data_IF_023203841813
#
_entry.id   IF_023203841813
#
_cell.length_a   1.000
_cell.length_b   1.000
_cell.length_c   1.000
_cell.angle_alpha   90.00
_cell.angle_beta   90.00
_cell.angle_gamma   90.00
#
_symmetry.space_group_name_H-M   'P 1'
#
loop_
_entity.id
_entity.type
_entity.pdbx_description
1 polymer ?
#
# COMPACT_ATOMS: atom_id res chain seq x y z
N UNK A 1 -11.64 -25.13 4.64
CA UNK A 1 -11.39 -23.63 4.66
C UNK A 1 -11.70 -22.72 3.88
N UNK A 2 -12.38 -21.56 3.86
CA UNK A 2 -12.81 -20.47 2.99
C UNK A 2 -11.09 -20.29 1.91
N UNK A 3 -10.95 -20.12 0.93
CA UNK A 3 -10.68 -19.44 0.31
C UNK A 3 -9.55 -18.15 0.27
N UNK A 4 -8.26 -18.35 0.11
CA UNK A 4 -7.80 -17.16 0.71
C UNK A 4 -8.05 -16.14 -0.69
N UNK A 5 -8.10 -14.72 0.25
CA UNK A 5 -7.59 -13.85 -1.07
C UNK A 5 -6.60 -13.45 -1.92
N UNK A 6 -6.98 -13.24 -3.75
CA UNK A 6 -6.00 -13.84 -4.60
C UNK A 6 -5.27 -11.80 -4.21
N UNK A 7 -6.05 -10.83 -3.88
CA UNK A 7 -5.47 -9.71 -3.86
C UNK A 7 -5.71 -8.68 -2.36
N UNK A 8 -4.57 -8.50 -1.61
CA UNK A 8 -5.11 -7.72 -0.07
C UNK A 8 -4.77 -6.29 -0.66
N UNK A 9 -5.64 -5.52 -0.49
CA UNK A 9 -4.88 -4.02 -0.86
C UNK A 9 -4.43 -3.07 0.31
N UNK A 10 -3.56 -2.60 0.89
CA UNK A 10 -2.85 -1.63 2.02
C UNK A 10 -3.15 -0.43 1.44
N UNK A 11 -3.88 0.39 1.82
CA UNK A 11 -4.03 1.68 2.57
C UNK A 11 -3.43 2.66 3.59
N UNK A 12 -3.04 3.56 3.01
CA UNK A 12 -2.40 4.20 3.79
C UNK A 12 -3.26 5.82 4.27
N UNK A 13 -3.79 5.51 5.23
CA UNK A 13 -5.06 6.47 5.47
C UNK A 13 -4.58 8.12 5.37
N UNK A 14 -5.69 8.64 3.97
CA UNK A 14 -5.87 9.61 3.41
C UNK A 14 -6.98 10.22 4.20
N UNK A 15 -6.81 11.67 5.07
CA UNK A 15 -7.32 12.20 5.75
C UNK A 15 -8.44 13.13 4.49
N UNK A 16 -9.59 13.51 4.60
CA UNK A 16 -10.82 14.11 3.30
C UNK A 16 -11.67 15.70 4.35
N UNK A 17 -11.71 16.04 4.08
CA UNK A 17 -12.47 17.37 4.94
C UNK A 17 -13.41 16.98 5.26
N UNK A 18 -13.83 17.29 6.73
CA UNK A 18 -15.45 16.94 6.72
C UNK A 18 -15.10 15.03 8.10
N UNK A 19 -13.82 14.77 7.33
CA UNK A 19 -13.56 13.38 8.21
C UNK A 19 -12.68 14.43 9.86
N UNK A 20 -12.79 13.86 11.28
CA UNK A 20 -12.84 14.43 12.27
C UNK A 20 -11.10 14.26 12.48
N UNK A 21 -10.44 14.78 13.09
CA UNK A 21 -8.95 14.92 13.17
C UNK A 21 -8.06 13.38 13.46
N UNK A 22 -7.54 12.90 12.66
CA UNK A 22 -6.91 11.91 13.00
C UNK A 22 -5.50 12.44 13.56
N UNK A 23 -5.34 11.74 14.57
CA UNK A 23 -3.62 11.49 14.91
C UNK A 23 -2.49 11.44 13.80
N UNK A 24 -2.40 11.46 12.92
CA UNK A 24 -1.26 11.24 11.76
C UNK A 24 -0.16 10.34 12.30
N UNK A 25 -0.66 8.96 13.06
CA UNK A 25 -0.29 7.77 14.09
C UNK A 25 0.29 6.94 12.64
N UNK A 26 0.61 6.84 11.54
CA UNK A 26 0.85 6.00 10.65
C UNK A 26 2.30 6.41 9.74
N UNK A 27 3.23 6.41 9.92
CA UNK A 27 4.58 6.39 9.64
C UNK A 27 4.31 5.13 8.19
N UNK A 28 5.84 5.60 6.89
CA UNK A 28 5.75 4.14 6.71
C UNK A 28 6.70 3.07 6.97
N UNK A 29 6.91 3.29 8.59
CA UNK A 29 7.37 1.75 8.80
C UNK A 29 6.80 1.14 9.64
N UNK A 30 5.12 1.67 10.14
CA UNK A 30 3.92 0.81 10.74
C UNK A 30 3.16 0.22 9.32
N UNK A 31 3.28 0.60 8.28
CA UNK A 31 3.06 -0.04 6.95
C UNK A 31 4.25 -1.07 6.72
N UNK A 32 5.42 -0.41 6.77
CA UNK A 32 6.36 -1.75 6.64
C UNK A 32 6.62 -3.09 7.56
N UNK A 33 6.04 -2.55 8.64
CA UNK A 33 6.04 -3.87 9.75
C UNK A 33 4.86 -4.49 9.48
N UNK A 34 3.76 -4.13 9.19
CA UNK A 34 2.34 -4.89 8.98
C UNK A 34 2.49 -5.30 7.78
N UNK A 35 3.49 -5.01 6.76
CA UNK A 35 3.31 -6.02 5.40
C UNK A 35 4.59 -6.97 5.72
N UNK A 36 5.55 -7.06 6.57
CA UNK A 36 6.37 -8.18 7.17
C UNK A 36 5.65 -9.21 8.11
N UNK A 37 4.86 -8.28 8.46
CA UNK A 37 3.88 -9.66 9.56
C UNK A 37 2.81 -10.11 8.77
N UNK A 38 2.89 -9.92 7.86
CA UNK A 38 1.06 -10.52 6.69
C UNK A 38 1.99 -11.37 6.14
N UNK A 39 3.33 -10.74 5.01
CA UNK A 39 3.92 -11.97 4.70
C UNK A 39 4.52 -12.86 5.08
N UNK A 40 4.93 -13.06 6.79
CA UNK A 40 5.74 -13.93 7.15
C UNK A 40 4.36 -15.14 7.78
N UNK A 41 3.13 -14.81 7.90
CA UNK A 41 1.63 -15.42 8.28
C UNK A 41 1.58 -16.05 6.94
N UNK A 42 1.04 -15.20 5.66
CA UNK A 42 0.52 -16.03 4.87
C UNK A 42 1.48 -16.04 3.47
N UNK A 43 0.01 -16.98 2.45
CA UNK A 43 1.06 -17.35 1.30
C UNK A 43 1.53 -16.31 0.43
N UNK A 44 2.45 -16.74 -0.42
CA UNK A 44 3.51 -15.82 -1.21
C UNK A 44 2.69 -15.57 -2.54
N UNK A 45 1.92 -16.22 -3.10
CA UNK A 45 1.14 -16.19 -3.88
C UNK A 45 -0.06 -14.89 -4.02
N UNK A 46 -0.07 -14.51 -2.66
CA UNK A 46 -1.13 -13.62 -2.85
C UNK A 46 -0.42 -11.91 -3.22
N UNK A 47 -1.31 -11.22 -3.94
CA UNK A 47 -1.22 -9.71 -4.70
C UNK A 47 -1.48 -8.60 -3.52
N UNK A 48 -0.53 -8.22 -2.94
CA UNK A 48 -0.29 -7.13 -1.77
C UNK A 48 -0.23 -6.35 -2.17
N UNK A 49 -1.56 -5.07 -2.27
CA UNK A 49 -1.12 -4.26 -3.32
C UNK A 49 -1.52 -2.44 -2.73
N UNK A 50 -0.09 -2.06 -2.59
CA UNK A 50 0.54 -0.34 -1.89
C UNK A 50 -0.79 0.29 -2.76
N UNK A 51 -1.86 0.63 -2.44
CA UNK A 51 -2.98 1.34 -2.52
C UNK A 51 -2.59 2.70 -2.51
N UNK A 52 -3.93 3.40 -1.91
CA UNK A 52 -4.20 5.01 -1.10
C UNK A 52 -3.20 5.03 -0.67
N UNK A 53 -2.96 6.63 -0.87
CA UNK A 53 -1.81 7.61 0.54
C UNK A 53 -0.43 7.45 0.26
N UNK A 54 0.23 6.11 -0.58
CA UNK A 54 1.18 6.15 -1.08
C UNK A 54 2.18 7.17 -1.29
N UNK A 55 1.31 7.96 -2.05
CA UNK A 55 2.37 9.11 -2.40
C UNK A 55 2.67 10.30 -1.71
N UNK A 56 2.45 10.18 -0.31
CA UNK A 56 2.83 10.66 0.77
C UNK A 56 4.35 10.30 0.99
N UNK A 57 4.19 9.06 0.75
CA UNK A 57 5.83 8.38 1.28
C UNK A 57 7.02 9.02 -0.22
N UNK A 58 7.67 9.12 0.04
CA UNK A 58 8.95 9.22 -0.67
C UNK A 58 9.45 7.91 -1.20
N UNK A 59 10.41 8.03 -2.17
CA UNK A 59 10.40 6.95 -3.01
C UNK A 59 11.33 5.78 -2.57
N UNK A 60 12.29 5.98 -1.35
CA UNK A 60 12.63 4.98 -0.64
C UNK A 60 11.54 4.54 0.70
N UNK A 61 10.79 5.07 0.87
CA UNK A 61 9.93 4.43 1.81
C UNK A 61 9.19 3.58 0.85
N UNK A 62 8.27 3.82 -0.18
CA UNK A 62 7.89 3.24 -1.34
C UNK A 62 8.49 1.81 -1.44
N UNK A 63 10.04 1.81 -1.50
CA UNK A 63 11.05 1.16 -2.00
C UNK A 63 11.20 -0.46 -0.65
N UNK A 64 11.15 0.56 0.65
CA UNK A 64 11.01 -0.12 1.84
C UNK A 64 10.20 -1.32 1.59
N UNK A 65 8.63 -0.57 1.59
CA UNK A 65 7.07 -1.00 1.42
C UNK A 65 7.39 -2.89 0.67
N UNK A 66 8.22 -1.99 -0.72
CA UNK A 66 8.09 -3.38 -1.65
C UNK A 66 8.95 -4.25 -1.09
N UNK A 67 9.99 -4.53 -0.23
CA UNK A 67 11.37 -4.76 0.20
C UNK A 67 10.26 -5.68 1.69
N UNK A 68 9.83 -4.62 2.01
CA UNK A 68 8.67 -6.06 3.38
C UNK A 68 7.65 -6.80 2.39
N UNK A 69 7.74 -6.84 1.30
CA UNK A 69 6.48 -7.88 0.68
C UNK A 69 5.14 -7.27 0.09
N UNK A 70 5.45 -5.68 -0.22
CA UNK A 70 4.46 -5.30 -1.03
C UNK A 70 4.78 -5.71 -2.65
N UNK A 71 4.04 -5.86 -3.80
CA UNK A 71 4.21 -6.34 -5.20
C UNK A 71 3.49 -5.78 -5.93
N UNK A 72 2.45 -5.22 -5.81
CA UNK A 72 1.83 -4.08 -6.82
C UNK A 72 1.42 -2.91 -6.20
N UNK A 73 0.89 -1.69 -7.21
CA UNK A 73 -0.02 -0.38 -7.03
C UNK A 73 -0.88 -0.26 -7.95
N UNK A 74 -1.72 0.28 -7.43
CA UNK A 74 -2.19 1.21 -8.77
C UNK A 74 -2.01 2.45 -9.53
N UNK A 75 -2.60 1.50 -10.98
CA UNK A 75 -1.71 2.33 -12.29
C UNK A 75 -2.84 3.50 -12.64
N UNK A 76 -2.76 4.34 -12.82
CA UNK A 76 -3.90 6.02 -13.08
C UNK A 76 -3.93 7.22 -12.55
N UNK A 77 -5.08 8.06 -12.81
CA UNK A 77 -4.62 8.71 -12.63
C UNK A 77 -5.35 9.49 -11.01
N UNK A 78 -6.52 8.78 -10.67
CA UNK A 78 -7.32 8.83 -10.00
C UNK A 78 -7.54 7.35 -9.03
N UNK A 79 -7.63 7.48 -7.88
CA UNK A 79 -8.22 6.54 -6.63
C UNK A 79 -9.58 6.58 -6.75
N UNK A 80 -10.65 6.03 -6.14
CA UNK A 80 -12.01 5.81 -5.16
C UNK A 80 -12.16 7.52 -4.98
N UNK A 81 -11.93 7.80 -4.17
CA UNK A 81 -11.81 9.40 -3.73
C UNK A 81 -10.24 10.13 -3.61
N UNK A 82 -9.68 9.55 -3.91
CA UNK A 82 -8.37 10.75 -4.18
C UNK A 82 -7.78 10.85 -5.08
N UNK A 83 -6.60 11.49 -5.35
CA UNK A 83 -5.96 12.08 -6.48
C UNK A 83 -4.93 10.33 -6.65
N UNK A 84 -3.97 9.72 -7.35
CA UNK A 84 -3.51 8.82 -7.36
C UNK A 84 -2.27 9.67 -7.92
N UNK A 85 -1.27 10.02 -7.77
CA UNK A 85 0.06 11.04 -7.97
C UNK A 85 1.03 10.04 -7.80
N UNK A 86 0.80 9.30 -9.03
CA UNK A 86 1.74 8.55 -9.92
C UNK A 86 2.48 9.59 -10.75
N UNK A 87 3.80 10.04 -10.71
CA UNK A 87 4.68 10.05 -11.39
C UNK A 87 5.20 8.53 -12.15
N UNK A 88 4.65 8.34 -13.41
CA UNK A 88 4.92 6.98 -13.89
C UNK A 88 6.23 6.20 -13.13
N UNK A 89 6.81 5.63 -12.23
CA UNK A 89 7.85 5.61 -11.79
C UNK A 89 8.41 3.62 -10.63
N UNK A 90 7.31 3.30 -10.53
CA UNK A 90 7.18 2.18 -10.12
C UNK A 90 6.59 1.27 -10.70
N UNK A 91 7.34 0.30 -11.89
CA UNK A 91 6.71 -1.01 -12.77
C UNK A 91 6.16 -2.27 -11.57
N UNK A 92 5.13 -2.68 -12.32
CA UNK A 92 4.53 -4.01 -11.50
C UNK A 92 5.70 -4.99 -11.43
N UNK A 93 6.39 -5.08 -10.18
CA UNK A 93 7.07 -6.00 -10.23
C UNK A 93 5.95 -7.66 -10.14
N UNK A 94 5.11 -8.27 -11.26
CA UNK A 94 4.71 -9.04 -11.70
C UNK A 94 5.83 -10.43 -11.88
N UNK A 95 6.20 -11.40 -11.21
CA UNK A 95 6.78 -12.58 -11.58
C UNK A 95 5.74 -12.90 -12.92
#
# INVERSE_FOLDING_TARGET
MPQHPESVPINALVQVEGTGTLEETRTCNNLRNGLYDFNSSYSHDNVVRLSAGRARFSQSEQALCFFAGANSIFTGDKLLATNNNVKKKFFILTK
#
